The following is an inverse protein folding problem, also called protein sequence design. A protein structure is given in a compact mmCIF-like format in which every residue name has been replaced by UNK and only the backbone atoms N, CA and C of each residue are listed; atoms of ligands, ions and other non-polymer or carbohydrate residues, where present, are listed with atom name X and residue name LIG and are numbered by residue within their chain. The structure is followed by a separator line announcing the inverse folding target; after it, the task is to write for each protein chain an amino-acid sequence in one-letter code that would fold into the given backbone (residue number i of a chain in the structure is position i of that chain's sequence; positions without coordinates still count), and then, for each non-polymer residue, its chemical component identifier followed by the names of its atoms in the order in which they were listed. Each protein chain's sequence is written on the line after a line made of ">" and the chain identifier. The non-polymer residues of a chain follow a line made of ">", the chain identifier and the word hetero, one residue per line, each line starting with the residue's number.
data_IF_089136783577
#
_entry.id   IF_089136783577
#
_cell.length_a   1.000
_cell.length_b   1.000
_cell.length_c   1.000
_cell.angle_alpha   90.00
_cell.angle_beta   90.00
_cell.angle_gamma   90.00
#
_symmetry.space_group_name_H-M   'P 1'
#
loop_
_entity.id
_entity.type
_entity.pdbx_description
1 polymer ?
#
# COMPACT_ATOMS: atom_id res chain seq x y z
N UNK A 1 -3.07 -14.81 -4.92
CA UNK A 1 -3.17 -14.29 -4.36
C UNK A 1 -2.78 -13.98 -4.12
N UNK A 2 -2.07 -14.17 -3.61
CA UNK A 2 -1.61 -14.11 -3.40
C UNK A 2 -0.85 -13.21 -2.77
N UNK A 3 -0.79 -12.76 -1.59
CA UNK A 3 -0.77 -12.38 -0.80
C UNK A 3 0.43 -11.62 -1.05
N UNK A 4 0.06 -10.92 -2.36
CA UNK A 4 1.19 -9.79 -2.42
C UNK A 4 0.94 -8.89 -1.50
N UNK A 5 0.20 -8.13 -1.59
CA UNK A 5 0.33 -7.00 -0.31
C UNK A 5 -0.19 -7.50 0.96
N UNK A 6 0.52 -6.86 1.85
CA UNK A 6 0.65 -6.80 3.22
C UNK A 6 -0.50 -6.09 3.95
N UNK A 7 -0.23 -5.15 3.40
CA UNK A 7 -1.08 -4.10 3.86
C UNK A 7 -2.60 -4.16 3.22
N UNK A 8 -3.39 -4.96 4.15
CA UNK A 8 -4.48 -5.14 3.72
C UNK A 8 -5.23 -4.23 3.17
N UNK A 9 -5.54 -2.80 3.89
CA UNK A 9 -6.45 -1.17 3.74
C UNK A 9 -5.59 -0.63 2.34
N UNK A 10 -4.45 -0.82 2.08
CA UNK A 10 -3.66 -0.23 0.89
C UNK A 10 -4.53 -0.82 -0.03
N UNK A 11 -4.82 -2.30 -0.10
CA UNK A 11 -5.14 -3.28 -1.09
C UNK A 11 -6.56 -2.85 -1.38
N UNK A 12 -7.45 -2.69 -0.37
CA UNK A 12 -8.70 -2.45 -0.54
C UNK A 12 -8.83 -1.25 -1.05
N UNK A 13 -8.17 -0.42 -0.99
CA UNK A 13 -8.87 1.25 -1.12
C UNK A 13 -7.70 1.09 -2.36
N UNK A 14 -7.08 0.90 -3.38
CA UNK A 14 -6.63 -0.02 -5.14
C UNK A 14 -7.63 -0.35 -5.18
N UNK A 15 -8.53 -1.21 -4.41
CA UNK A 15 -9.62 -2.13 -5.15
C UNK A 15 -10.83 -0.91 -5.38
N UNK A 16 -10.73 -0.73 -4.66
CA UNK A 16 -12.47 0.71 -4.67
C UNK A 16 -11.67 1.72 -5.96
N UNK A 17 -10.94 1.80 -6.47
CA UNK A 17 -10.63 2.55 -7.58
C UNK A 17 -10.50 1.75 -8.42
N UNK A 18 -10.66 0.74 -8.52
CA UNK A 18 -10.08 -0.28 -9.87
C UNK A 18 -8.61 -0.26 -10.13
N UNK A 19 -7.60 0.11 -9.31
CA UNK A 19 -5.92 0.36 -9.17
C UNK A 19 -5.22 -0.92 -9.49
N UNK A 20 -3.74 -0.96 -10.07
CA UNK A 20 -3.34 -2.14 -9.73
C UNK A 20 -2.03 -1.43 -9.58
N UNK A 21 -1.43 -2.45 -9.55
CA UNK A 21 -0.29 -1.70 -8.81
C UNK A 21 0.49 -1.04 -10.14
N UNK A 22 0.68 -0.83 -10.65
CA UNK A 22 1.26 0.07 -12.11
C UNK A 22 0.38 0.97 -11.91
N UNK A 23 -0.78 1.17 -11.57
CA UNK A 23 -1.33 2.13 -11.51
C UNK A 23 -1.27 3.13 -10.10
N UNK A 24 -0.98 2.69 -9.26
CA UNK A 24 -0.60 3.24 -8.15
C UNK A 24 1.04 3.80 -8.51
N UNK A 25 1.81 3.05 -8.80
CA UNK A 25 3.16 3.60 -9.39
C UNK A 25 3.56 4.87 -9.86
N UNK A 26 1.95 4.90 -11.35
CA UNK A 26 2.09 6.03 -11.77
C UNK A 26 1.56 7.14 -11.20
N UNK A 27 0.57 7.12 -9.95
CA UNK A 27 -0.06 8.00 -9.09
C UNK A 27 1.27 8.64 -7.91
N UNK A 28 2.02 7.94 -7.41
CA UNK A 28 3.06 7.92 -6.70
C UNK A 28 4.30 8.24 -7.00
N UNK A 29 4.48 7.60 -8.27
CA UNK A 29 6.24 8.61 -8.63
C UNK A 29 7.03 7.30 -8.39
N UNK A 30 6.66 6.21 -7.70
CA UNK A 30 7.63 5.09 -7.20
C UNK A 30 7.49 4.05 -7.97
N UNK A 31 9.05 3.43 -8.59
CA UNK A 31 9.07 2.47 -9.54
C UNK A 31 8.47 1.02 -9.33
N UNK A 32 7.83 0.54 -10.72
CA UNK A 32 6.72 -0.51 -10.34
C UNK A 32 7.25 -1.70 -9.40
N UNK A 33 8.92 -1.93 -9.53
CA UNK A 33 9.53 -3.07 -9.42
C UNK A 33 9.45 -2.83 -7.88
N UNK A 34 10.03 -1.41 -7.51
CA UNK A 34 10.37 -1.17 -6.16
C UNK A 34 9.05 -1.05 -5.49
N UNK A 35 8.17 -0.50 -5.90
CA UNK A 35 6.42 -0.68 -5.40
C UNK A 35 6.35 -1.89 -4.86
N UNK A 36 5.77 -3.07 -5.60
CA UNK A 36 5.85 -4.08 -5.52
C UNK A 36 6.65 -4.90 -4.37
N UNK A 37 7.71 -4.79 -4.34
CA UNK A 37 8.88 -5.33 -3.53
C UNK A 37 8.57 -4.69 -2.01
N UNK A 38 8.02 -3.12 -1.91
CA UNK A 38 7.86 -2.45 -0.52
C UNK A 38 6.10 -3.01 -0.13
N UNK A 39 5.46 -3.02 -1.82
CA UNK A 39 4.52 -3.38 -0.83
C UNK A 39 4.02 -5.22 -0.27
N UNK A 40 4.59 -5.91 -1.08
CA UNK A 40 4.98 -7.56 -0.09
C UNK A 40 6.04 -7.70 0.81
N UNK A 41 6.36 -6.78 1.20
CA UNK A 41 7.56 -7.04 2.61
C UNK A 41 8.61 -7.20 2.25
N UNK A 42 8.92 -7.64 0.97
CA UNK A 42 10.35 -7.18 0.92
C UNK A 42 11.88 -6.59 0.69
N UNK A 43 11.00 -5.69 1.13
CA UNK A 43 11.44 -3.87 1.04
C UNK A 43 10.88 -3.47 2.06
N UNK A 44 11.89 -2.04 2.84
CA UNK A 44 10.86 -1.55 4.03
C UNK A 44 10.39 -0.72 3.01
N UNK A 45 9.18 -0.21 3.89
CA UNK A 45 8.64 1.07 3.17
C UNK A 45 8.80 2.00 3.89
N UNK A 46 9.00 2.72 3.73
CA UNK A 46 9.85 4.46 4.19
C UNK A 46 8.41 5.71 4.03
N UNK A 47 8.44 6.43 5.43
CA UNK A 47 7.80 6.90 6.12
C UNK A 47 7.09 8.09 4.56
N UNK A 48 8.15 8.47 4.28
CA UNK A 48 7.37 9.61 2.68
C UNK A 48 7.11 8.53 1.56
N UNK A 49 7.32 7.71 1.41
CA UNK A 49 6.32 6.85 0.54
C UNK A 49 5.41 6.51 0.94
N UNK A 50 5.14 6.11 2.45
CA UNK A 50 3.61 5.93 2.80
C UNK A 50 2.59 7.15 2.76
N UNK A 51 3.32 8.28 2.85
CA UNK A 51 2.81 9.47 2.46
C UNK A 51 1.98 9.81 1.34
N UNK A 52 3.43 8.84 -0.06
CA UNK A 52 3.02 9.20 -0.93
C UNK A 52 1.84 8.71 -1.54
N UNK A 53 1.71 7.35 -1.57
CA UNK A 53 0.68 6.34 -1.01
C UNK A 53 -0.55 7.08 -0.70
N UNK A 54 -1.03 7.21 0.35
CA UNK A 54 -1.67 7.77 0.73
C UNK A 54 -2.95 8.97 0.41
N UNK A 55 -1.63 9.89 0.07
CA UNK A 55 -2.13 11.09 -0.88
C UNK A 55 -2.35 10.63 -2.14
N UNK A 56 -1.60 9.64 -2.89
CA UNK A 56 -2.45 9.10 -4.58
C UNK A 56 -3.58 8.47 -4.08
N UNK A 57 -4.15 8.00 -3.11
CA UNK A 57 -5.49 7.49 -2.35
C UNK A 57 -6.35 8.25 -2.54
N UNK A 58 -6.10 9.29 -1.40
CA UNK A 58 -6.91 10.23 -0.97
C UNK A 58 -7.88 9.85 -0.15
N UNK A 59 -7.14 9.19 0.54
CA UNK A 59 -8.34 8.43 1.55
C UNK A 59 -7.55 9.03 2.98
N UNK A 60 -9.35 9.30 3.97
CA UNK A 60 -8.85 9.90 5.61
C UNK A 60 -8.32 8.84 6.28
N UNK A 61 -7.73 7.84 6.07
CA UNK A 61 -7.40 6.80 7.02
C UNK A 61 -6.46 7.33 8.07
N UNK A 62 -5.45 7.49 8.57
CA UNK A 62 -4.21 7.58 9.26
C UNK A 62 -3.40 6.60 9.01
N UNK A 63 -2.00 7.18 8.22
CA UNK A 63 -1.12 5.85 8.11
C UNK A 63 -0.98 4.81 8.87
N UNK A 64 -1.42 4.95 10.22
CA UNK A 64 -1.16 3.62 11.16
C UNK A 64 -2.32 2.64 10.77
N UNK A 65 -3.82 3.41 10.22
CA UNK A 65 -4.47 2.27 10.09
C UNK A 65 -4.28 1.22 8.62
N UNK A 66 -4.13 2.88 7.75
CA UNK A 66 -3.44 2.45 6.47
C UNK A 66 -2.56 1.05 5.88
N UNK A 67 -1.84 1.51 6.58
CA UNK A 67 -0.44 0.30 6.49
C UNK A 67 -0.17 -0.60 7.88
N UNK A 68 -1.45 -1.22 8.60
CA UNK A 68 -1.70 -1.79 9.04
C UNK A 68 -1.54 -3.21 8.60
N UNK A 69 -0.49 -4.06 8.90
CA UNK A 69 0.24 -5.91 8.32
C UNK A 69 -1.00 -6.54 8.45
N UNK A 70 -1.60 -7.50 8.07
CA UNK A 70 -2.47 -8.25 8.13
C UNK A 70 -2.00 -8.92 9.41
N UNK A 71 -1.16 -9.45 9.56
CA UNK A 71 -0.68 -9.76 10.55
C UNK A 71 -0.70 -9.65 11.86
N UNK A 72 -1.16 -7.99 12.09
CA UNK A 72 -1.07 -6.77 13.01
C UNK A 72 -2.77 -7.08 12.87
N UNK A 73 -3.54 -7.21 12.21
CA UNK A 73 -4.70 -6.90 12.00
C UNK A 73 -5.58 -8.57 13.04
N UNK A 74 -4.73 -9.08 12.93
CA UNK A 74 -4.86 -10.54 13.45
C UNK A 74 -5.30 -10.56 14.81
N UNK A 75 -4.13 -9.73 15.68
CA UNK A 75 -4.12 -9.69 16.65
C UNK A 75 -5.27 -9.13 17.61
N UNK A 76 -6.05 -8.87 17.27
CA UNK A 76 -6.95 -7.45 17.45
C UNK A 76 -8.00 -8.19 18.66
#
# INVERSE_FOLDING_TARGET
>A
MNGECQYLQVMVQMYLRGWDSHALSEKTGIPYATLRRKLRGVSPLHLEEARRIRAALGCDMTLDALFARREDAHDA
#
